data_IF_589880493664
#
_entry.id   IF_589880493664
#
_cell.length_a   1.000
_cell.length_b   1.000
_cell.length_c   1.000
_cell.angle_alpha   90.00
_cell.angle_beta   90.00
_cell.angle_gamma   90.00
#
_symmetry.space_group_name_H-M   'P 1'
#
loop_
_entity.id
_entity.type
_entity.pdbx_description
1 polymer ?
#
# COMPACT_ATOMS: atom_id res chain seq x y z
N UNK A 1 -21.88 9.48 11.72
CA UNK A 1 -21.04 9.95 12.59
C UNK A 1 -19.20 10.39 11.84
N UNK A 2 -19.71 11.20 11.28
CA UNK A 2 -18.40 11.40 10.34
C UNK A 2 -16.99 12.02 10.77
N UNK A 3 -17.43 13.21 11.97
CA UNK A 3 -16.14 14.26 12.20
C UNK A 3 -15.53 13.56 13.10
N UNK A 4 -15.49 12.22 13.92
CA UNK A 4 -14.56 11.60 14.53
C UNK A 4 -13.28 10.98 13.64
N UNK A 5 -13.35 10.39 12.80
CA UNK A 5 -12.62 10.03 12.38
C UNK A 5 -11.58 11.24 11.39
N UNK A 6 -12.42 12.40 11.12
CA UNK A 6 -11.37 13.04 10.51
C UNK A 6 -10.89 14.06 11.97
N UNK A 7 -11.18 14.25 12.42
CA UNK A 7 -10.11 14.45 13.62
C UNK A 7 -9.67 14.01 13.71
N UNK A 8 -9.57 12.15 14.14
CA UNK A 8 -8.06 11.44 14.19
C UNK A 8 -6.97 11.19 13.15
N UNK A 9 -7.11 11.56 11.56
CA UNK A 9 -6.79 11.54 10.71
C UNK A 9 -5.96 13.15 10.59
N UNK A 10 -6.45 14.00 11.26
CA UNK A 10 -5.73 15.29 11.10
C UNK A 10 -4.64 15.14 12.25
N UNK A 11 -4.91 14.63 13.22
CA UNK A 11 -4.03 14.68 14.63
C UNK A 11 -2.12 14.02 13.82
N UNK A 12 -1.05 15.09 14.38
CA UNK A 12 -0.30 14.53 13.87
C UNK A 12 0.40 12.67 14.31
N UNK A 13 -0.28 12.24 15.80
CA UNK A 13 0.00 11.32 15.97
C UNK A 13 -0.64 10.39 15.26
N UNK A 14 -1.53 10.79 14.40
CA UNK A 14 -1.98 9.26 13.91
C UNK A 14 -1.05 8.91 12.70
N UNK A 15 -0.26 9.99 12.07
CA UNK A 15 0.65 9.56 10.88
C UNK A 15 1.63 8.66 11.46
N UNK A 16 1.95 8.79 12.86
CA UNK A 16 3.54 8.28 13.39
C UNK A 16 3.00 7.00 13.92
N UNK A 17 1.97 6.32 13.61
CA UNK A 17 1.73 5.18 13.89
C UNK A 17 2.72 4.29 12.59
N UNK A 18 3.64 3.30 13.28
CA UNK A 18 4.51 2.13 12.34
C UNK A 18 2.97 1.69 11.48
N UNK A 19 3.03 2.06 10.12
CA UNK A 19 2.20 1.82 9.34
C UNK A 19 2.45 0.64 8.45
N UNK A 20 3.07 -0.77 9.26
CA UNK A 20 3.53 -1.71 8.91
C UNK A 20 3.61 -2.81 10.10
N UNK A 21 2.88 -3.28 10.64
CA UNK A 21 3.30 -4.74 11.46
C UNK A 21 3.58 -5.85 10.76
N UNK A 22 3.70 -5.60 9.33
CA UNK A 22 4.29 -7.03 8.48
C UNK A 22 5.69 -7.04 8.74
N UNK A 23 6.28 -7.68 8.67
CA UNK A 23 8.20 -7.82 8.97
C UNK A 23 8.71 -7.93 7.62
N UNK A 24 7.80 -7.73 6.78
CA UNK A 24 8.46 -7.42 5.29
C UNK A 24 8.70 -6.21 5.01
N UNK A 25 10.42 -5.95 4.38
CA UNK A 25 10.24 -4.33 3.73
C UNK A 25 9.12 -4.13 2.72
N UNK A 26 9.58 -2.76 2.05
CA UNK A 26 8.53 -2.45 1.09
C UNK A 26 8.30 -3.10 -0.07
N UNK A 27 9.94 -3.86 -0.81
CA UNK A 27 9.73 -4.35 -1.31
C UNK A 27 9.60 -5.58 -1.33
N UNK A 28 10.02 -6.09 0.04
CA UNK A 28 9.20 -7.74 0.11
C UNK A 28 7.80 -7.97 -0.30
N UNK A 29 6.94 -6.88 0.53
CA UNK A 29 5.62 -6.75 0.67
C UNK A 29 5.36 -6.63 -0.98
N UNK A 30 5.64 -5.86 -1.64
CA UNK A 30 5.08 -5.85 -3.61
C UNK A 30 5.27 -7.04 -3.86
N UNK A 31 6.80 -7.76 -3.33
CA UNK A 31 6.78 -9.35 -4.38
C UNK A 31 6.02 -10.50 -3.62
N UNK A 32 6.12 -10.29 -2.43
CA UNK A 32 4.89 -10.84 -1.90
C UNK A 32 3.48 -10.90 -2.73
N UNK A 33 2.92 -9.72 -3.14
CA UNK A 33 1.64 -8.95 -3.34
C UNK A 33 1.79 -10.03 -5.02
N UNK A 34 2.73 -9.19 -5.14
CA UNK A 34 2.75 -9.73 -6.85
C UNK A 34 2.78 -11.52 -7.43
N UNK A 35 3.81 -12.17 -6.23
CA UNK A 35 4.23 -13.80 -6.46
C UNK A 35 2.91 -14.22 -5.94
N UNK A 36 2.60 -14.09 -4.88
CA UNK A 36 1.46 -14.94 -3.85
C UNK A 36 0.19 -14.64 -4.35
N UNK A 37 -0.45 -15.56 -3.25
CA UNK A 37 -2.07 -16.18 -3.78
C UNK A 37 -2.57 -14.54 -4.27
N UNK A 38 -3.71 -14.57 -5.55
CA UNK A 38 -4.59 -13.87 -6.30
C UNK A 38 -5.46 -13.04 -4.96
N UNK A 39 -5.93 -13.65 -4.03
CA UNK A 39 -7.11 -13.00 -2.79
C UNK A 39 -5.65 -12.54 -1.64
N UNK A 40 -4.17 -12.40 -2.17
CA UNK A 40 -3.62 -11.41 -0.78
C UNK A 40 -3.68 -10.19 -1.56
N UNK A 41 -3.51 -9.42 -2.91
CA UNK A 41 -3.85 -8.52 -3.41
C UNK A 41 -5.02 -8.11 -3.47
N UNK A 42 -6.18 -8.81 -3.57
CA UNK A 42 -7.73 -8.33 -2.81
C UNK A 42 -7.83 -8.16 -1.30
N UNK A 43 -7.43 -9.05 -0.53
CA UNK A 43 -7.71 -8.85 1.02
C UNK A 43 -6.90 -7.50 1.62
N UNK A 44 -5.66 -7.40 1.33
CA UNK A 44 -4.38 -6.62 1.81
C UNK A 44 -5.34 -5.33 1.65
N UNK A 45 -4.64 -5.27 0.22
CA UNK A 45 -4.92 -3.85 -0.29
C UNK A 45 -6.26 -3.24 -1.37
N UNK A 46 -7.05 -4.29 -0.94
CA UNK A 46 -8.51 -3.83 -1.31
C UNK A 46 -8.93 -4.11 -3.13
N UNK A 47 -7.66 -4.39 -3.65
CA UNK A 47 -7.78 -4.41 -5.54
C UNK A 47 -7.47 -5.65 -5.89
N UNK A 48 -7.59 -5.36 -7.27
CA UNK A 48 -7.25 -6.75 -8.04
C UNK A 48 -5.87 -6.53 -8.68
N UNK A 49 -5.14 -7.63 -8.73
CA UNK A 49 -3.91 -8.00 -9.69
C UNK A 49 -3.33 -6.63 -10.68
N UNK A 50 -4.04 -6.99 -11.94
CA UNK A 50 -3.86 -6.02 -12.70
C UNK A 50 -4.16 -4.80 -12.49
N UNK A 51 -4.85 -4.36 -11.95
CA UNK A 51 -4.71 -2.55 -10.95
C UNK A 51 -3.72 -2.30 -10.06
N UNK A 52 -3.37 -3.09 -9.71
CA UNK A 52 -1.96 -2.84 -8.63
C UNK A 52 -0.76 -3.23 -9.63
N UNK A 53 -0.80 -3.94 -10.55
CA UNK A 53 0.31 -3.76 -11.85
C UNK A 53 0.43 -2.09 -12.53
N UNK A 54 -0.93 -1.84 -12.87
CA UNK A 54 -1.20 -0.59 -13.32
C UNK A 54 -0.94 0.23 -12.53
N UNK A 55 -0.84 0.57 -11.02
CA UNK A 55 -0.71 1.61 -10.15
C UNK A 55 1.12 1.87 -10.28
N UNK A 56 1.59 0.41 -9.79
CA UNK A 56 2.97 0.43 -9.93
C UNK A 56 3.75 0.64 -11.34
N UNK A 57 3.40 0.33 -12.29
CA UNK A 57 3.55 1.13 -13.77
C UNK A 57 3.16 1.99 -13.80
N UNK A 58 2.49 3.12 -13.18
CA UNK A 58 1.90 4.37 -13.26
C UNK A 58 3.28 5.38 -12.32
N UNK A 59 2.98 4.70 -11.20
CA UNK A 59 4.16 5.28 -10.23
C UNK A 59 5.33 5.01 -10.56
N UNK A 60 5.83 4.04 -11.04
CA UNK A 60 7.73 4.26 -11.53
C UNK A 60 7.50 5.75 -12.86
N UNK A 61 6.48 5.12 -13.92
CA UNK A 61 6.69 6.74 -14.54
C UNK A 61 6.56 7.99 -14.47
N UNK A 62 5.77 7.93 -13.28
CA UNK A 62 5.56 9.33 -12.71
C UNK A 62 6.63 9.85 -11.77
N UNK A 63 6.84 8.92 -10.52
CA UNK A 63 7.30 9.08 -9.56
C UNK A 63 8.79 9.34 -9.81
N UNK A 64 9.63 8.26 -10.93
CA UNK A 64 10.98 8.37 -11.26
C UNK A 64 11.63 7.41 -10.30
N UNK A 65 10.67 6.43 -10.36
CA UNK A 65 11.44 4.75 -9.10
C UNK A 65 11.80 3.98 -10.19
N UNK A 66 13.17 4.28 -11.21
CA UNK A 66 14.11 3.36 -11.74
C UNK A 66 14.80 2.69 -10.73
N UNK A 67 14.67 1.37 -10.56
CA UNK A 67 15.12 0.20 -9.62
C UNK A 67 15.19 0.30 -8.59
N UNK A 68 14.63 -0.94 -8.07
CA UNK A 68 14.66 -1.86 -7.20
C UNK A 68 13.94 -2.94 -7.39
#
# INVERSE_FOLDING_TARGET
MIGIAAILYQSPGYWTQPYHTSALSGQACVDELTQGHPDCIYNEPGMRLHVFLAFVANLRALGGLERY
#
